data_IF_061248144388
#
_entry.id   IF_061248144388
#
_cell.length_a   1.000
_cell.length_b   1.000
_cell.length_c   1.000
_cell.angle_alpha   90.00
_cell.angle_beta   90.00
_cell.angle_gamma   90.00
#
_symmetry.space_group_name_H-M   'P 1'
#
loop_
_entity.id
_entity.type
_entity.pdbx_description
1 polymer ?
#
# COMPACT_ATOMS: atom_id res chain seq x y z
N UNK A 1 9.49 -9.52 -24.69
CA UNK A 1 8.78 -8.18 -25.40
C UNK A 1 9.62 -7.37 -26.00
N UNK A 2 9.46 -5.94 -26.55
CA UNK A 2 10.09 -5.39 -27.08
C UNK A 2 11.29 -4.57 -25.88
N UNK A 3 12.06 -4.11 -26.07
CA UNK A 3 12.76 -3.08 -24.92
C UNK A 3 12.09 -2.09 -24.63
N UNK A 4 11.13 -1.27 -26.19
CA UNK A 4 10.47 -0.11 -25.92
C UNK A 4 9.27 -0.35 -24.91
N UNK A 5 8.49 -1.25 -25.18
CA UNK A 5 7.42 -2.18 -24.35
C UNK A 5 7.87 -2.08 -22.59
N UNK A 6 8.82 -2.96 -22.56
CA UNK A 6 9.36 -3.08 -21.55
C UNK A 6 9.34 -1.73 -20.35
N UNK A 7 10.10 -0.67 -21.28
CA UNK A 7 10.32 0.13 -20.84
C UNK A 7 9.02 1.38 -20.64
N UNK A 8 8.11 1.22 -21.53
CA UNK A 8 6.91 1.92 -21.00
C UNK A 8 5.95 1.04 -19.70
N UNK A 9 6.35 -0.51 -20.24
CA UNK A 9 5.32 -1.09 -18.99
C UNK A 9 6.59 -0.67 -17.23
N UNK A 10 7.58 -0.37 -16.95
CA UNK A 10 8.31 0.06 -15.49
C UNK A 10 7.95 1.66 -15.72
N UNK A 11 7.74 2.21 -16.38
CA UNK A 11 7.53 3.43 -16.07
C UNK A 11 6.15 4.24 -16.04
N UNK A 12 5.12 2.95 -15.97
CA UNK A 12 3.44 3.05 -15.58
C UNK A 12 4.00 2.45 -14.45
N UNK A 13 4.80 1.16 -14.21
CA UNK A 13 4.44 0.47 -12.67
C UNK A 13 5.05 1.09 -11.59
N UNK A 14 6.17 2.39 -11.96
CA UNK A 14 6.38 3.40 -11.26
C UNK A 14 5.47 4.47 -10.80
N UNK A 15 5.11 5.02 -11.74
CA UNK A 15 4.06 6.10 -11.57
C UNK A 15 3.14 5.63 -10.94
N UNK A 16 2.65 4.11 -11.03
CA UNK A 16 1.72 3.82 -10.13
C UNK A 16 1.89 3.35 -8.61
N UNK A 17 3.10 2.65 -8.53
CA UNK A 17 3.71 3.13 -7.11
C UNK A 17 3.72 4.27 -6.56
N UNK A 18 4.42 5.33 -7.08
CA UNK A 18 4.42 6.78 -6.45
C UNK A 18 2.84 7.30 -6.20
N UNK A 19 1.76 6.96 -7.17
CA UNK A 19 0.37 6.85 -6.61
C UNK A 19 -0.31 6.15 -5.21
N UNK A 20 0.00 5.16 -5.33
CA UNK A 20 -0.01 4.11 -4.25
C UNK A 20 0.23 4.32 -3.07
N UNK A 21 1.83 4.75 -2.76
CA UNK A 21 2.30 5.35 -1.47
C UNK A 21 2.31 6.74 -1.01
N UNK A 22 2.51 7.36 -1.95
CA UNK A 22 2.07 8.73 -2.16
C UNK A 22 0.77 8.80 -1.52
N UNK A 23 -0.37 8.32 -2.00
CA UNK A 23 -1.75 8.30 -1.35
C UNK A 23 -2.01 8.19 0.51
N UNK A 24 -0.82 6.77 1.10
CA UNK A 24 -0.82 6.24 2.19
C UNK A 24 0.02 7.75 2.63
N UNK A 25 0.99 8.16 2.15
CA UNK A 25 1.63 9.21 3.00
C UNK A 25 0.73 10.95 2.92
N UNK A 26 0.61 11.05 1.99
CA UNK A 26 -0.91 12.14 2.19
C UNK A 26 -1.24 12.13 2.80
N UNK A 27 -2.54 11.34 3.12
CA UNK A 27 -3.37 10.34 4.23
C UNK A 27 -2.95 11.12 5.61
N UNK A 28 -1.20 10.06 6.09
CA UNK A 28 -0.86 10.17 6.80
C UNK A 28 -0.67 11.09 7.54
N UNK A 29 0.06 12.22 6.84
CA UNK A 29 0.55 13.28 7.27
C UNK A 29 0.06 14.73 7.15
N UNK A 30 -0.65 14.96 5.87
CA UNK A 30 -1.38 16.07 5.44
C UNK A 30 -2.61 16.00 5.50
N UNK A 31 -3.49 15.22 5.15
CA UNK A 31 -5.23 14.89 5.04
C UNK A 31 -5.25 15.19 7.09
N UNK A 32 -4.98 14.25 7.27
CA UNK A 32 -5.24 14.33 8.41
C UNK A 32 -4.79 15.26 9.92
N UNK A 33 -3.98 15.92 9.45
CA UNK A 33 -3.45 17.32 10.17
C UNK A 33 -3.95 18.28 9.76
N UNK A 34 -4.30 18.70 8.54
CA UNK A 34 -5.90 19.96 8.17
C UNK A 34 -6.77 19.62 8.61
N UNK A 35 -7.28 17.64 8.36
CA UNK A 35 -8.90 17.60 8.69
C UNK A 35 -9.01 17.83 10.49
N UNK A 36 -7.96 17.95 11.49
CA UNK A 36 -8.22 17.93 12.67
C UNK A 36 -8.25 19.47 13.10
N UNK A 37 -8.15 20.68 12.40
CA UNK A 37 -8.18 21.55 12.29
C UNK A 37 -9.77 22.24 12.22
N UNK A 38 -10.37 21.35 11.55
CA UNK A 38 -11.88 21.79 11.63
C UNK A 38 -12.81 21.69 12.87
N UNK A 39 -13.15 22.85 13.24
CA UNK A 39 -13.68 22.68 14.48
C UNK A 39 -15.26 22.15 14.91
N UNK A 40 -15.74 22.06 13.42
CA UNK A 40 -17.24 21.71 13.18
C UNK A 40 -16.86 20.14 12.99
N UNK A 41 -17.71 19.39 13.66
CA UNK A 41 -16.98 17.97 14.04
C UNK A 41 -17.60 17.71 12.37
N UNK A 42 -19.26 17.60 12.51
CA UNK A 42 -20.12 17.30 11.19
C UNK A 42 -19.20 18.03 9.87
N UNK A 43 -18.86 18.63 9.95
CA UNK A 43 -17.86 19.05 8.35
C UNK A 43 -16.55 18.11 8.57
N UNK A 44 -16.04 18.10 9.60
CA UNK A 44 -14.64 17.18 9.59
C UNK A 44 -15.13 16.06 8.97
N UNK A 45 -16.11 15.25 9.33
CA UNK A 45 -16.39 14.03 9.53
C UNK A 45 -17.03 13.82 7.51
N UNK A 46 -17.88 14.77 7.16
CA UNK A 46 -17.97 15.12 5.44
C UNK A 46 -16.86 15.25 4.73
N UNK A 47 -15.91 16.21 5.30
CA UNK A 47 -14.57 16.21 4.35
C UNK A 47 -13.95 14.88 4.16
N UNK A 48 -13.34 14.03 5.63
CA UNK A 48 -12.89 13.12 5.82
C UNK A 48 -13.23 11.63 4.67
N UNK A 49 -14.81 11.33 5.27
CA UNK A 49 -15.24 10.61 4.05
C UNK A 49 -15.54 10.98 2.23
N UNK A 50 -15.99 11.99 2.11
CA UNK A 50 -16.09 12.27 1.26
C UNK A 50 -14.40 12.35 0.11
N UNK A 51 -12.71 12.41 0.60
CA UNK A 51 -12.12 12.22 0.74
C UNK A 51 -11.37 10.60 0.33
N UNK A 52 -11.44 10.00 1.65
CA UNK A 52 -11.26 8.82 1.81
C UNK A 52 -11.91 7.71 0.77
N UNK A 53 -13.23 8.07 0.51
CA UNK A 53 -14.12 7.30 -0.56
C UNK A 53 -13.31 7.66 -2.15
N UNK A 54 -12.53 8.73 -2.15
CA UNK A 54 -12.75 9.24 -3.57
C UNK A 54 -11.00 8.80 -3.92
N UNK A 55 -9.93 9.21 -2.77
CA UNK A 55 -9.27 8.38 -3.04
C UNK A 55 -8.64 7.31 -2.40
N UNK A 56 -9.65 6.58 -1.70
CA UNK A 56 -9.84 5.06 -2.29
C UNK A 56 -9.76 4.27 -3.21
N UNK A 57 -10.88 4.88 -4.23
CA UNK A 57 -10.90 4.33 -5.83
C UNK A 57 -9.47 4.67 -6.10
N UNK A 58 -9.20 5.83 -6.27
CA UNK A 58 -7.69 5.71 -7.01
C UNK A 58 -6.59 5.27 -6.70
N UNK A 59 -6.65 4.91 -4.99
CA UNK A 59 -5.61 3.97 -4.29
C UNK A 59 -5.72 2.61 -5.04
N UNK A 60 -6.75 1.99 -4.96
CA UNK A 60 -6.84 0.73 -5.56
C UNK A 60 -6.73 0.61 -7.03
N UNK A 61 -7.40 1.32 -7.99
CA UNK A 61 -6.99 1.41 -9.11
C UNK A 61 -5.96 1.39 -9.58
N UNK A 62 -4.39 2.08 -8.49
CA UNK A 62 -3.06 2.01 -8.82
C UNK A 62 -3.00 0.86 -8.60
N UNK A 63 -3.10 0.14 -7.32
CA UNK A 63 -2.60 -1.03 -6.83
C UNK A 63 -2.89 -2.56 -8.30
N UNK A 64 -4.18 -2.07 -8.95
CA UNK A 64 -4.69 -3.21 -9.68
C UNK A 64 -3.67 -3.13 -11.07
N UNK A 65 -2.95 -1.88 -11.53
CA UNK A 65 -2.14 -1.30 -12.57
C UNK A 65 -0.98 -2.15 -12.34
N UNK A 66 -0.56 -1.86 -10.33
CA UNK A 66 0.76 -2.53 -10.18
C UNK A 66 0.89 -3.91 -10.37
N UNK A 67 0.04 -4.31 -10.20
CA UNK A 67 0.07 -5.91 -10.34
C UNK A 67 0.09 -5.97 -11.72
N UNK A 68 -0.46 -6.01 -12.79
CA UNK A 68 -0.23 -5.82 -13.97
C UNK A 68 0.42 -6.37 -14.32
N UNK A 69 1.13 -4.48 -14.37
CA UNK A 69 2.46 -4.20 -14.59
C UNK A 69 4.03 -5.06 -14.18
N UNK A 70 3.35 -5.54 -13.05
CA UNK A 70 4.25 -5.90 -11.82
C UNK A 70 4.28 -7.14 -12.76
N UNK A 71 3.19 -8.29 -13.11
CA UNK A 71 2.97 -9.40 -13.42
C UNK A 71 4.28 -9.62 -15.21
N UNK A 72 3.47 -8.66 -15.78
CA UNK A 72 4.14 -8.81 -16.97
C UNK A 72 5.98 -8.79 -17.47
N UNK A 73 6.04 -7.50 -16.13
CA UNK A 73 7.69 -7.27 -15.66
C UNK A 73 8.77 -8.57 -15.24
N UNK A 74 7.69 -9.27 -14.61
CA UNK A 74 8.39 -10.66 -13.67
C UNK A 74 8.47 -11.55 -14.58
N UNK A 75 7.34 -11.93 -15.72
CA UNK A 75 7.23 -13.18 -16.71
C UNK A 75 8.12 -12.85 -17.65
N UNK A 76 8.59 -11.95 -17.99
CA UNK A 76 9.84 -11.60 -19.04
C UNK A 76 11.26 -12.00 -18.46
N UNK A 77 11.08 -11.58 -16.97
CA UNK A 77 12.25 -12.00 -16.52
C UNK A 77 12.27 -13.68 -16.17
N UNK A 78 11.17 -13.91 -15.79
CA UNK A 78 11.19 -15.77 -15.59
C UNK A 78 11.72 -16.47 -16.85
N UNK A 79 11.48 -15.74 -17.55
CA UNK A 79 11.58 -16.80 -19.08
C UNK A 79 13.57 -16.62 -19.12
N UNK A 80 13.91 -15.42 -18.86
CA UNK A 80 15.26 -15.25 -19.06
C UNK A 80 16.16 -16.13 -18.16
N UNK A 81 15.48 -15.87 -16.80
CA UNK A 81 16.11 -16.78 -15.90
C UNK A 81 16.39 -18.00 -16.24
N UNK A 82 15.39 -19.20 -17.02
CA UNK A 82 14.76 -20.53 -16.98
C UNK A 82 15.80 -20.89 -17.62
N UNK A 83 16.31 -20.43 -18.69
CA UNK A 83 17.51 -20.29 -20.05
C UNK A 83 18.69 -20.83 -19.33
N UNK A 84 18.94 -20.40 -18.15
CA UNK A 84 20.51 -20.59 -17.12
C UNK A 84 20.21 -21.12 -15.88
N UNK A 85 19.22 -21.78 -15.40
CA UNK A 85 19.44 -21.94 -14.14
C UNK A 85 17.87 -23.14 -14.38
N UNK A 86 18.03 -24.29 -13.46
CA UNK A 86 16.49 -25.17 -13.31
C UNK A 86 15.69 -24.55 -11.96
N UNK A 87 16.22 -24.17 -11.15
CA UNK A 87 15.34 -23.60 -9.77
C UNK A 87 15.61 -22.13 -9.79
N UNK A 88 14.65 -21.21 -10.19
CA UNK A 88 14.93 -19.64 -9.84
C UNK A 88 15.26 -19.56 -8.15
N UNK A 89 14.96 -20.36 -7.17
CA UNK A 89 15.70 -20.87 -5.79
C UNK A 89 16.67 -20.52 -5.98
N UNK A 90 17.64 -21.26 -6.58
CA UNK A 90 19.28 -21.50 -6.81
C UNK A 90 20.35 -20.01 -7.23
N UNK A 91 19.42 -18.95 -7.57
CA UNK A 91 19.70 -17.55 -7.12
C UNK A 91 18.65 -16.58 -6.22
N UNK A 92 19.47 -15.10 -5.94
CA UNK A 92 18.94 -14.95 -4.69
C UNK A 92 17.35 -13.97 -5.36
N UNK A 93 17.34 -13.97 -6.83
CA UNK A 93 15.94 -13.52 -7.23
C UNK A 93 14.93 -14.05 -6.84
N UNK A 94 14.59 -15.66 -6.68
CA UNK A 94 13.37 -16.29 -5.82
C UNK A 94 12.97 -16.07 -4.94
N UNK A 95 14.44 -15.44 -4.23
CA UNK A 95 13.97 -15.69 -2.87
C UNK A 95 13.29 -14.24 -2.54
N UNK A 96 14.01 -13.17 -3.02
CA UNK A 96 13.62 -11.60 -2.77
C UNK A 96 12.00 -11.94 -3.56
N UNK A 97 11.81 -12.12 -4.77
CA UNK A 97 10.66 -12.15 -5.15
C UNK A 97 9.91 -13.06 -4.45
N UNK A 98 9.64 -14.14 -3.87
CA UNK A 98 9.02 -14.97 -2.87
C UNK A 98 8.59 -13.67 -1.86
N UNK A 99 9.72 -13.45 -0.62
CA UNK A 99 9.42 -12.37 -0.01
C UNK A 99 8.90 -10.85 -0.30
N UNK A 100 9.29 -10.79 -1.41
CA UNK A 100 7.94 -9.41 -1.68
C UNK A 100 7.16 -9.70 -2.25
N UNK A 101 6.51 -10.93 -2.05
CA UNK A 101 4.62 -11.45 -3.01
C UNK A 101 4.08 -11.50 -1.62
N UNK A 102 4.94 -11.85 -0.55
CA UNK A 102 4.61 -12.33 0.91
C UNK A 102 4.26 -10.93 1.39
N UNK A 103 5.18 -9.95 1.36
CA UNK A 103 5.01 -8.39 2.10
C UNK A 103 3.84 -7.71 1.19
N UNK A 104 3.32 -8.04 -0.57
CA UNK A 104 2.44 -7.43 -1.44
C UNK A 104 1.29 -8.24 -0.05
N UNK A 105 0.98 -9.47 -0.11
CA UNK A 105 -0.46 -9.56 -0.03
C UNK A 105 -0.54 -9.46 1.84
N UNK A 106 0.45 -8.83 2.59
CA UNK A 106 0.53 -8.77 3.86
C UNK A 106 0.07 -7.27 3.80
N UNK A 107 0.67 -6.40 3.16
CA UNK A 107 0.46 -5.17 2.54
C UNK A 107 -1.26 -4.77 2.34
N UNK A 108 -1.67 -5.83 1.27
CA UNK A 108 -2.80 -5.76 0.89
C UNK A 108 -4.07 -6.01 1.75
N UNK A 109 -4.11 -6.70 2.83
CA UNK A 109 -4.50 -7.01 3.65
C UNK A 109 -4.50 -6.44 4.68
N UNK A 110 -3.45 -5.50 5.40
CA UNK A 110 -3.56 -4.00 6.29
C UNK A 110 -4.17 -3.06 5.92
N UNK A 111 -4.00 -2.95 4.36
CA UNK A 111 -5.08 -1.76 3.87
C UNK A 111 -5.86 -1.98 3.90
N UNK A 112 -6.66 -3.15 3.36
CA UNK A 112 -8.52 -3.37 3.48
C UNK A 112 -8.81 -3.49 4.92
N UNK A 113 -7.84 -4.28 5.68
CA UNK A 113 -8.49 -4.14 7.30
C UNK A 113 -8.30 -2.76 7.46
N UNK A 114 -7.66 -2.20 7.23
CA UNK A 114 -7.38 -0.99 8.20
C UNK A 114 -8.90 0.34 7.30
N UNK A 115 -9.35 0.04 5.76
CA UNK A 115 -10.34 0.55 5.21
C UNK A 115 -11.56 0.94 4.80
N UNK A 116 -11.41 -1.13 5.28
CA UNK A 116 -13.05 -1.17 5.51
C UNK A 116 -13.96 -2.06 6.94
N UNK A 117 -12.40 -2.25 7.86
CA UNK A 117 -12.47 -2.70 9.60
C UNK A 117 -12.56 -1.14 10.17
N UNK A 118 -11.41 -0.59 10.04
CA UNK A 118 -11.36 -0.07 11.46
C UNK A 118 -11.44 1.70 10.46
N UNK A 119 -11.81 1.73 9.46
CA UNK A 119 -12.55 3.06 8.94
C UNK A 119 -13.98 3.14 9.25
N UNK A 120 -14.80 2.76 9.13
CA UNK A 120 -16.13 2.28 9.59
C UNK A 120 -15.93 2.53 10.94
N UNK A 121 -15.57 1.65 11.76
CA UNK A 121 -15.71 1.67 13.30
C UNK A 121 -15.27 3.46 13.47
N UNK A 122 -14.11 3.58 13.36
CA UNK A 122 -14.03 5.24 13.64
C UNK A 122 -15.36 5.90 12.97
N UNK A 123 -15.64 6.24 11.99
CA UNK A 123 -16.57 7.06 11.77
C UNK A 123 -18.36 6.89 12.62
N UNK A 124 -18.55 5.40 12.53
CA UNK A 124 -19.91 4.89 13.61
C UNK A 124 -19.37 5.49 14.98
N UNK A 125 -18.28 5.45 15.87
CA UNK A 125 -18.09 5.73 17.41
C UNK A 125 -17.73 7.32 17.49
N UNK A 126 -17.62 8.14 16.15
CA UNK A 126 -17.44 9.76 15.94
C UNK A 126 -18.64 10.05 16.09
N UNK A 127 -20.00 9.35 14.92
CA UNK A 127 -21.07 10.02 15.44
C UNK A 127 -22.07 9.20 16.67
N UNK A 128 -21.63 8.53 16.94
CA UNK A 128 -22.48 8.08 18.70
C UNK A 128 -22.09 8.50 19.79
N UNK A 129 -20.75 8.97 19.56
CA UNK A 129 -20.05 9.90 20.42
C UNK A 129 -21.28 11.36 20.65
N UNK A 130 -21.55 11.99 19.65
CA UNK A 130 -22.73 12.87 19.69
C UNK A 130 -23.57 12.79 20.59
N UNK A 131 -23.95 10.97 21.36
CA UNK A 131 -25.46 10.89 21.62
C UNK A 131 -25.22 10.38 23.50
N UNK A 132 -23.61 10.77 23.66
CA UNK A 132 -23.36 10.24 24.96
C UNK A 132 -22.45 11.46 25.70
N UNK A 133 -22.86 12.04 26.28
CA UNK A 133 -21.51 13.35 26.61
C UNK A 133 -20.58 12.99 27.78
N UNK A 134 -20.37 12.11 28.51
CA UNK A 134 -19.19 11.35 29.26
C UNK A 134 -19.13 10.34 29.55
N UNK A 135 -18.07 9.20 28.64
CA UNK A 135 -17.98 7.82 29.42
C UNK A 135 -16.80 7.53 27.78
N UNK A 136 -17.07 7.94 26.30
CA UNK A 136 -16.41 6.98 25.12
C UNK A 136 -15.23 7.70 25.04
N UNK A 137 -14.13 8.35 26.43
CA UNK A 137 -12.85 8.67 25.42
C UNK A 137 -11.34 8.19 25.11
N UNK A 138 -11.48 7.14 26.11
CA UNK A 138 -10.30 6.44 25.92
C UNK A 138 -10.87 5.30 25.08
N UNK A 139 -11.87 4.64 24.91
CA UNK A 139 -12.04 3.81 23.53
C UNK A 139 -11.90 4.52 22.17
N UNK A 140 -12.16 5.49 21.74
CA UNK A 140 -12.59 5.66 20.66
C UNK A 140 -11.05 6.45 20.78
N UNK A 141 -10.07 6.80 21.60
CA UNK A 141 -8.57 6.92 21.18
C UNK A 141 -7.71 5.83 20.86
N UNK A 142 -8.30 4.78 22.10
CA UNK A 142 -7.29 3.43 21.65
C UNK A 142 -7.78 2.86 20.21
N UNK A 143 -9.04 2.97 19.57
CA UNK A 143 -9.06 2.64 18.20
C UNK A 143 -8.67 3.63 17.02
N UNK A 144 -8.33 4.91 17.76
CA UNK A 144 -7.67 5.67 16.78
C UNK A 144 -6.03 5.22 16.85
N UNK A 145 -5.03 5.24 17.90
CA UNK A 145 -4.39 4.52 18.23
C UNK A 145 -4.27 3.41 17.01
N UNK A 146 -4.75 2.31 16.75
CA UNK A 146 -4.75 0.96 16.66
C UNK A 146 -4.92 1.31 14.91
N UNK A 147 -5.69 2.10 14.70
CA UNK A 147 -6.05 2.67 13.11
C UNK A 147 -5.23 3.21 12.47
N UNK A 148 -3.83 3.91 13.41
CA UNK A 148 -2.53 4.55 12.92
C UNK A 148 -1.72 3.75 12.83
N UNK A 149 -1.56 2.60 13.65
CA UNK A 149 -0.30 1.66 13.59
C UNK A 149 -0.92 0.74 12.53
N UNK A 150 -1.94 0.36 12.41
CA UNK A 150 -2.40 -0.40 11.01
C UNK A 150 -1.94 0.35 9.88
N UNK A 151 -2.14 1.63 9.68
CA UNK A 151 -1.70 2.07 8.28
C UNK A 151 -0.13 2.43 8.70
N UNK A 152 0.28 2.60 9.32
CA UNK A 152 1.73 2.76 9.77
C UNK A 152 2.48 1.66 9.64
N UNK A 153 1.80 -0.03 9.91
CA UNK A 153 2.27 -0.89 9.04
C UNK A 153 2.13 -0.54 7.50
N UNK A 154 1.15 -0.76 7.46
CA UNK A 154 0.40 -0.98 5.73
C UNK A 154 1.75 -0.24 5.13
N UNK A 155 2.04 0.83 5.33
CA UNK A 155 2.82 2.01 4.86
C UNK A 155 4.26 1.38 4.42
N UNK A 156 5.17 0.94 5.69
CA UNK A 156 6.29 0.15 6.11
C UNK A 156 6.10 -0.78 5.37
N UNK A 157 5.19 -1.66 5.57
CA UNK A 157 5.46 -2.66 4.52
C UNK A 157 5.13 -2.68 2.77
N UNK A 158 4.25 -1.45 2.15
CA UNK A 158 4.52 -1.13 1.00
C UNK A 158 5.89 -0.25 0.52
N UNK A 159 6.53 0.08 1.57
CA UNK A 159 8.23 0.72 1.22
C UNK A 159 8.65 -0.78 1.29
N UNK A 160 8.87 -1.42 1.72
CA UNK A 160 9.81 -3.00 1.76
C UNK A 160 9.25 -3.54 0.72
N UNK A 161 8.19 -3.78 -0.42
CA UNK A 161 7.42 -4.29 -1.56
C UNK A 161 8.92 -3.30 -2.35
N UNK A 162 8.73 -1.96 -1.80
CA UNK A 162 9.23 -1.03 -2.99
C UNK A 162 10.61 -1.09 -2.99
N UNK A 163 11.45 -1.60 -1.85
CA UNK A 163 13.21 -1.86 -1.40
C UNK A 163 13.00 -3.44 -2.23
N UNK A 164 12.09 -4.66 -2.17
CA UNK A 164 12.77 -5.98 -2.62
C UNK A 164 12.61 -5.62 -4.24
N UNK A 165 11.61 -4.79 -4.53
CA UNK A 165 11.73 -4.27 -6.51
C UNK A 165 12.60 -4.03 -6.86
N UNK A 166 13.92 -3.15 -5.95
CA UNK A 166 14.64 -2.24 -6.15
C UNK A 166 15.96 -3.46 -5.93
N UNK A 167 16.11 -4.00 -5.21
CA UNK A 167 16.73 -5.62 -5.15
C UNK A 167 16.85 -6.22 -6.41
N UNK A 168 15.54 -6.85 -7.05
CA UNK A 168 15.05 -7.44 -7.87
C UNK A 168 15.60 -6.98 -9.08
N UNK A 169 15.58 -5.48 -9.39
CA UNK A 169 15.90 -4.40 -10.67
C UNK A 169 17.50 -4.59 -11.07
N UNK A 170 18.23 -4.72 -9.62
CA UNK A 170 19.59 -4.84 -9.24
C UNK A 170 20.05 -6.57 -9.72
N UNK A 171 20.32 -6.51 -10.95
CA UNK A 171 20.84 -8.16 -11.89
C UNK A 171 22.51 -7.95 -11.34
N UNK A 172 23.25 -7.79 -11.01
CA UNK A 172 24.11 -8.14 -10.52
C UNK A 172 24.26 -8.91 -9.02
N UNK A 173 23.34 -7.87 -8.27
CA UNK A 173 23.02 -8.85 -6.78
C UNK A 173 22.20 -9.72 -6.85
N UNK A 174 21.09 -9.38 -7.78
CA UNK A 174 19.90 -10.87 -7.69
C UNK A 174 19.85 -12.33 -8.22
N UNK A 175 21.44 -11.95 -9.65
CA UNK A 175 21.59 -13.20 -10.14
C UNK A 175 22.58 -13.63 -9.58
N UNK A 176 22.89 -13.48 -8.67
CA UNK A 176 24.43 -14.22 -7.46
C UNK A 176 23.68 -15.50 -6.89
N UNK A 177 23.89 -16.64 -6.92
CA UNK A 177 23.97 -17.59 -5.98
C UNK A 177 23.07 -17.43 -4.42
N UNK A 178 22.08 -18.32 -4.18
CA UNK A 178 21.59 -17.78 -3.09
C UNK A 178 22.31 -18.40 -2.17
#
# INVERSE_FOLDING_TARGET
MSEEVRSIILWLHLIFITVWIGSQVLTAFAVVSAVRRIENRDDRLDVLRTFTRRFSLIAWGSLLIIVITGGGLTGDRIDTIKEGVDNIYDLRWGWIFSIKMTLVLVMVALVAFHSYVLGPRLMDLNQRAVDQIEGGDTRIRRLQVQSGIVAALGLLTSLLVLGCGAFLSNSSFSFLPS
#
